data_IF_896374316726
#
_entry.id   IF_896374316726
#
_cell.length_a   1.000
_cell.length_b   1.000
_cell.length_c   1.000
_cell.angle_alpha   90.00
_cell.angle_beta   90.00
_cell.angle_gamma   90.00
#
_symmetry.space_group_name_H-M   'P 1'
#
loop_
_entity.id
_entity.type
_entity.pdbx_description
1 polymer ?
#
# COMPACT_ATOMS: atom_id res chain seq x y z
N UNK A 1 9.76 3.60 2.51
CA UNK A 1 8.49 3.95 2.76
C UNK A 1 7.38 3.45 2.86
N UNK A 2 6.93 2.45 2.07
CA UNK A 2 6.00 2.25 2.12
C UNK A 2 5.60 1.32 3.62
N UNK A 3 6.78 1.22 4.21
CA UNK A 3 7.04 0.33 5.96
C UNK A 3 6.69 1.56 7.03
N UNK A 4 6.85 2.79 7.12
CA UNK A 4 6.15 3.61 7.63
C UNK A 4 4.75 3.81 7.79
N UNK A 5 4.13 3.73 6.65
CA UNK A 5 2.62 3.45 6.69
C UNK A 5 2.03 1.99 7.10
N UNK A 6 2.40 0.96 6.72
CA UNK A 6 2.47 -0.42 6.95
C UNK A 6 2.84 -0.24 8.61
N UNK A 7 3.35 0.14 9.31
CA UNK A 7 3.54 0.74 10.89
C UNK A 7 2.45 0.49 11.47
N UNK A 8 1.67 1.58 10.48
CA UNK A 8 0.49 2.80 11.17
C UNK A 8 -0.81 1.94 11.30
N UNK A 9 -0.93 1.30 10.16
CA UNK A 9 -1.90 0.01 9.65
C UNK A 9 -1.89 -0.82 11.13
N UNK A 10 -0.37 -1.80 11.49
CA UNK A 10 -0.81 -2.36 12.46
C UNK A 10 -0.89 -1.88 13.77
N UNK A 11 -0.95 -0.48 14.26
CA UNK A 11 -0.76 0.31 15.27
C UNK A 11 -2.58 0.21 15.34
N UNK A 12 -3.41 0.18 14.77
CA UNK A 12 -4.89 0.67 14.90
C UNK A 12 -5.54 -0.81 14.70
N UNK A 13 -6.82 -0.91 15.41
CA UNK A 13 -7.60 -2.25 15.11
C UNK A 13 -9.11 -0.98 14.38
N UNK A 14 -9.66 -2.37 13.94
CA UNK A 14 -10.68 -1.51 13.04
C UNK A 14 -11.62 -0.93 13.98
N UNK A 15 -11.92 -0.78 15.57
CA UNK A 15 -12.79 -0.40 16.57
C UNK A 15 -12.46 0.82 16.32
N UNK A 16 -10.66 0.66 16.40
CA UNK A 16 -10.50 2.41 16.93
C UNK A 16 -10.60 3.48 15.52
N UNK A 17 -10.60 2.41 14.39
CA UNK A 17 -10.62 3.66 13.10
C UNK A 17 -11.69 4.82 12.89
N UNK A 18 -11.20 5.91 12.84
CA UNK A 18 -12.58 6.73 12.59
C UNK A 18 -13.57 5.90 11.45
N UNK A 19 -14.91 6.51 11.51
CA UNK A 19 -16.14 5.68 10.97
C UNK A 19 -16.91 7.05 10.03
N UNK A 20 -17.68 6.50 9.19
CA UNK A 20 -18.76 7.42 8.63
C UNK A 20 -19.86 7.32 9.56
N UNK A 21 -20.85 8.26 9.26
CA UNK A 21 -22.10 8.82 10.19
C UNK A 21 -23.03 7.39 9.97
N UNK A 22 -22.82 6.54 8.71
CA UNK A 22 -23.49 5.32 9.11
C UNK A 22 -22.81 4.14 9.69
N UNK A 23 -21.92 4.37 10.53
CA UNK A 23 -21.17 3.38 11.16
C UNK A 23 -20.01 2.85 10.37
N UNK A 24 -19.59 2.96 9.15
CA UNK A 24 -18.68 2.41 8.24
C UNK A 24 -17.59 2.70 9.02
N UNK A 25 -15.89 1.93 9.41
CA UNK A 25 -14.90 2.58 9.40
C UNK A 25 -14.38 2.73 8.23
N UNK A 26 -13.51 3.14 8.30
CA UNK A 26 -11.94 3.64 7.21
C UNK A 26 -11.10 2.86 7.42
N UNK A 27 -10.65 1.80 6.31
CA UNK A 27 -9.79 0.78 6.36
C UNK A 27 -8.46 1.57 6.30
N UNK A 28 -7.95 2.74 5.61
CA UNK A 28 -6.45 3.23 5.90
C UNK A 28 -6.62 4.96 6.28
N UNK A 29 -6.19 5.26 7.00
CA UNK A 29 -5.86 7.19 7.04
C UNK A 29 -4.30 7.17 6.47
N UNK A 30 -4.30 8.29 5.43
CA UNK A 30 -2.96 8.68 5.14
C UNK A 30 -3.03 10.29 5.49
N UNK A 31 -1.47 10.34 5.58
CA UNK A 31 -0.69 11.91 6.13
C UNK A 31 -0.74 12.82 4.49
N UNK A 32 -1.40 14.08 4.76
CA UNK A 32 -1.62 14.64 3.63
C UNK A 32 -0.24 15.48 2.87
N UNK A 33 0.54 15.12 3.80
CA UNK A 33 1.61 15.72 3.92
C UNK A 33 2.50 14.90 2.78
N UNK A 34 2.15 14.14 2.89
CA UNK A 34 2.98 13.01 1.77
C UNK A 34 2.71 12.94 0.09
N UNK A 35 1.75 14.24 0.05
CA UNK A 35 0.95 14.21 -1.21
C UNK A 35 1.74 15.44 -2.09
N UNK A 36 1.98 16.25 -1.48
CA UNK A 36 2.56 17.75 -1.88
C UNK A 36 4.18 17.65 -2.61
N UNK A 37 4.68 16.75 -1.63
CA UNK A 37 6.31 16.53 -1.80
C UNK A 37 6.93 15.33 -2.84
N UNK A 38 5.87 14.45 -2.77
CA UNK A 38 5.58 13.76 -3.70
C UNK A 38 5.13 13.87 -5.59
N UNK A 39 4.40 15.45 -5.77
CA UNK A 39 3.86 15.58 -7.02
C UNK A 39 2.93 15.06 -7.42
N UNK A 40 2.14 13.94 -6.78
CA UNK A 40 1.25 13.05 -7.20
C UNK A 40 -0.47 13.64 -6.65
N UNK A 41 -0.49 14.77 -6.73
CA UNK A 41 -2.02 15.62 -6.78
C UNK A 41 -3.17 14.71 -7.56
N UNK A 42 -2.94 13.93 -8.54
CA UNK A 42 -3.40 13.15 -9.11
C UNK A 42 -4.77 11.69 -7.78
N UNK A 43 -3.71 11.77 -7.50
CA UNK A 43 -4.56 10.71 -6.39
C UNK A 43 -5.46 11.50 -5.37
N UNK A 44 -5.47 12.41 -4.87
CA UNK A 44 -6.64 13.42 -4.49
C UNK A 44 -7.88 13.70 -5.39
N UNK A 45 -7.42 14.00 -6.53
CA UNK A 45 -8.52 13.85 -7.44
C UNK A 45 -9.47 12.25 -7.94
N UNK A 46 -8.42 11.56 -8.08
CA UNK A 46 -8.85 9.85 -7.73
C UNK A 46 -9.71 9.48 -6.65
N UNK A 47 -9.45 9.86 -5.37
CA UNK A 47 -10.52 9.71 -4.42
C UNK A 47 -11.58 10.26 -4.26
N UNK A 48 -11.39 11.93 -4.58
CA UNK A 48 -12.79 12.60 -4.72
C UNK A 48 -13.94 11.83 -6.19
N UNK A 49 -13.46 11.88 -7.13
CA UNK A 49 -13.92 11.19 -8.69
C UNK A 49 -15.20 9.61 -7.82
N UNK A 50 -13.87 8.73 -6.90
CA UNK A 50 -13.82 7.54 -6.79
C UNK A 50 -15.19 7.21 -5.79
N UNK A 51 -15.10 8.34 -4.80
CA UNK A 51 -16.49 8.89 -4.25
C UNK A 51 -17.37 8.75 -4.65
N UNK A 52 -17.92 9.45 -5.71
CA UNK A 52 -18.96 9.92 -6.01
C UNK A 52 -19.50 8.32 -7.28
N UNK A 53 -18.16 7.90 -7.45
CA UNK A 53 -18.43 6.64 -8.55
C UNK A 53 -18.78 5.60 -7.91
N UNK A 54 -18.80 5.31 -6.44
CA UNK A 54 -19.12 4.16 -5.99
C UNK A 54 -20.63 4.58 -4.78
N UNK A 55 -20.41 5.72 -4.78
CA UNK A 55 -22.24 6.37 -4.36
C UNK A 55 -23.22 6.07 -5.58
N UNK A 56 -22.51 6.22 -7.02
CA UNK A 56 -23.75 6.40 -7.89
C UNK A 56 -23.44 4.53 -8.42
N UNK A 57 -22.54 3.71 -7.68
CA UNK A 57 -22.58 2.21 -8.65
C UNK A 57 -21.73 1.93 -9.73
N UNK A 58 -21.15 2.90 -10.49
CA UNK A 58 -20.25 2.87 -12.04
C UNK A 58 -19.16 2.83 -12.01
N UNK A 59 -18.54 2.50 -12.87
CA UNK A 59 -16.78 2.46 -12.77
C UNK A 59 -16.34 3.56 -13.62
N UNK A 60 -15.08 4.53 -13.43
CA UNK A 60 -14.80 5.77 -13.86
C UNK A 60 -13.67 5.15 -14.68
N UNK A 61 -13.67 5.46 -16.15
CA UNK A 61 -12.24 5.35 -16.84
C UNK A 61 -11.65 6.77 -16.94
N UNK A 62 -10.73 7.48 -17.01
CA UNK A 62 -9.87 8.69 -17.45
C UNK A 62 -9.39 8.80 -18.05
N UNK A 63 -8.76 8.85 -18.92
CA UNK A 63 -7.89 8.99 -20.18
C UNK A 63 -7.00 9.61 -20.15
N UNK A 64 -5.25 9.64 -20.19
CA UNK A 64 -4.84 10.81 -19.48
C UNK A 64 -4.83 12.04 -20.25
N UNK A 65 -5.26 12.11 -21.95
CA UNK A 65 -5.97 13.17 -22.55
C UNK A 65 -6.85 13.99 -22.53
N UNK A 66 -7.75 13.14 -22.31
CA UNK A 66 -9.43 13.28 -21.91
C UNK A 66 -9.89 12.55 -20.39
N UNK A 67 -9.30 13.04 -19.72
CA UNK A 67 -9.31 13.19 -18.24
C UNK A 67 -10.86 14.39 -18.23
N UNK A 68 -11.74 14.04 -16.76
CA UNK A 68 -12.45 14.61 -15.76
C UNK A 68 -11.80 15.93 -15.44
N UNK A 69 -12.25 17.53 -15.89
CA UNK A 69 -12.17 18.68 -15.06
C UNK A 69 -12.51 18.59 -14.14
N UNK A 70 -11.59 19.87 -13.22
CA UNK A 70 -12.58 20.38 -11.67
C UNK A 70 -13.89 20.07 -11.57
N UNK A 71 -14.31 20.34 -12.25
CA UNK A 71 -15.90 21.11 -12.49
C UNK A 71 -16.35 19.47 -12.67
N UNK A 72 -16.22 18.98 -13.43
CA UNK A 72 -17.22 17.82 -13.93
C UNK A 72 -16.76 17.02 -12.67
N UNK A 73 -15.76 16.72 -11.46
CA UNK A 73 -15.73 15.93 -10.40
C UNK A 73 -16.85 16.79 -9.46
N UNK A 74 -16.77 18.10 -9.17
CA UNK A 74 -17.84 18.42 -8.62
C UNK A 74 -19.14 18.77 -8.92
N UNK A 75 -19.18 18.80 -9.93
CA UNK A 75 -20.98 18.05 -10.74
C UNK A 75 -21.58 16.68 -10.27
N UNK A 76 -20.09 15.88 -10.20
CA UNK A 76 -20.41 14.34 -10.02
C UNK A 76 -20.71 14.11 -8.68
N UNK A 77 -20.14 14.95 -7.68
CA UNK A 77 -20.51 14.58 -6.29
C UNK A 77 -21.97 15.30 -5.81
N UNK A 78 -22.03 16.75 -6.68
CA UNK A 78 -23.22 17.03 -6.25
C UNK A 78 -24.36 16.24 -6.95
N UNK A 79 -24.41 15.35 -7.62
CA UNK A 79 -25.04 14.79 -8.15
C UNK A 79 -25.09 12.85 -7.18
N UNK A 80 -23.91 12.65 -7.21
CA UNK A 80 -24.08 11.52 -6.01
C UNK A 80 -24.38 12.20 -4.43
N UNK A 81 -24.36 12.81 -4.19
CA UNK A 81 -25.21 13.54 -2.75
C UNK A 81 -26.41 13.38 -3.26
N UNK A 82 -26.90 13.95 -4.05
CA UNK A 82 -28.48 13.80 -4.19
C UNK A 82 -28.74 12.62 -4.39
N UNK A 83 -28.44 11.70 -5.06
CA UNK A 83 -29.01 10.37 -5.43
C UNK A 83 -28.60 9.56 -4.01
N UNK A 84 -27.87 9.49 -3.07
CA UNK A 84 -27.82 8.97 -2.00
C UNK A 84 -28.55 9.13 -0.97
N UNK A 85 -29.06 11.09 -0.71
CA UNK A 85 -30.10 11.60 0.19
C UNK A 85 -31.40 11.97 -0.18
N UNK A 86 -31.32 12.04 -1.24
CA UNK A 86 -32.92 12.66 -1.68
C UNK A 86 -33.90 11.44 -2.10
N UNK A 87 -35.08 11.36 -1.77
CA UNK A 87 -35.73 10.68 -2.21
C UNK A 87 -36.05 10.32 -3.53
N UNK A 88 -36.54 9.02 -4.38
CA UNK A 88 -36.20 9.05 -6.08
C UNK A 88 -37.01 9.76 -6.74
N UNK A 89 -38.35 10.35 -6.44
CA UNK A 89 -39.10 11.06 -7.03
C UNK A 89 -38.56 12.45 -7.27
N UNK A 90 -37.63 12.99 -6.03
CA UNK A 90 -37.53 14.48 -5.86
C UNK A 90 -35.74 14.54 -6.58
N UNK A 91 -34.86 13.38 -7.00
CA UNK A 91 -34.09 12.97 -7.46
C UNK A 91 -34.39 13.06 -8.76
N UNK A 92 -35.41 12.25 -9.26
CA UNK A 92 -35.65 12.34 -10.86
C UNK A 92 -36.10 13.53 -11.60
N UNK A 93 -36.87 14.85 -10.41
CA UNK A 93 -37.68 15.93 -10.79
C UNK A 93 -36.62 16.85 -10.66
N UNK A 94 -35.39 16.54 -9.94
CA UNK A 94 -34.12 17.73 -9.98
C UNK A 94 -33.60 17.25 -11.31
N UNK A 95 -33.11 16.58 -11.82
CA UNK A 95 -31.93 15.80 -12.46
C UNK A 95 -32.28 14.75 -13.84
N UNK A 96 -33.58 15.01 -13.82
CA UNK A 96 -34.32 14.04 -15.02
C UNK A 96 -34.09 14.18 -16.19
N UNK A 97 -34.02 15.58 -16.33
CA UNK A 97 -33.95 16.67 -17.92
C UNK A 97 -32.13 16.12 -18.34
N UNK A 98 -31.64 16.71 -16.89
CA UNK A 98 -30.29 16.85 -17.38
C UNK A 98 -29.68 15.43 -17.66
N UNK A 99 -29.92 14.04 -17.12
CA UNK A 99 -29.54 12.99 -16.98
C UNK A 99 -30.50 12.24 -18.41
N UNK A 100 -29.10 11.10 -19.11
CA UNK A 100 -29.65 10.33 -20.28
C UNK A 100 -30.80 9.08 -19.35
N UNK A 101 -31.81 8.99 -20.29
CA UNK A 101 -32.64 7.90 -19.72
C UNK A 101 -32.01 6.64 -19.60
N UNK A 102 -30.99 6.32 -20.25
CA UNK A 102 -30.01 5.06 -19.46
C UNK A 102 -29.72 4.80 -18.71
N UNK A 103 -29.23 6.22 -17.89
CA UNK A 103 -28.11 6.62 -16.78
C UNK A 103 -29.23 6.36 -16.05
N UNK A 104 -30.73 6.98 -16.07
CA UNK A 104 -31.48 6.96 -14.56
C UNK A 104 -31.86 5.58 -14.71
N UNK A 105 -32.18 4.48 -15.73
CA UNK A 105 -32.77 3.51 -15.63
C UNK A 105 -31.29 2.50 -14.92
N UNK A 106 -30.71 2.92 -15.33
CA UNK A 106 -29.38 2.26 -14.36
C UNK A 106 -29.10 2.18 -13.20
N UNK A 107 -29.31 3.70 -12.78
CA UNK A 107 -29.28 4.03 -11.29
C UNK A 107 -30.79 3.93 -10.52
N UNK A 108 -31.55 3.12 -11.00
CA UNK A 108 -32.61 2.59 -10.62
C UNK A 108 -32.37 1.19 -10.11
N UNK A 109 -31.98 0.89 -11.23
CA UNK A 109 -31.76 -0.71 -11.56
C UNK A 109 -30.72 -0.73 -9.94
N UNK A 110 -29.54 0.16 -9.72
CA UNK A 110 -28.44 -0.15 -8.91
C UNK A 110 -28.64 0.66 -7.44
N UNK A 111 -30.00 0.72 -7.53
CA UNK A 111 -30.30 1.26 -6.02
C UNK A 111 -30.22 0.88 -4.79
N UNK A 112 -29.61 -0.53 -5.08
CA UNK A 112 -28.82 -1.27 -3.44
C UNK A 112 -27.76 -0.79 -3.24
N UNK A 113 -26.70 0.12 -4.17
CA UNK A 113 -25.44 0.44 -3.60
C UNK A 113 -25.85 1.78 -2.93
N UNK A 114 -27.18 2.69 -3.15
CA UNK A 114 -27.43 3.52 -2.26
C UNK A 114 -27.68 3.72 -1.27
N UNK A 115 -28.19 2.40 -0.33
CA UNK A 115 -28.46 2.02 0.71
C UNK A 115 -27.10 1.91 1.79
N UNK A 116 -25.76 1.47 1.08
CA UNK A 116 -24.50 1.73 1.46
C UNK A 116 -24.23 2.98 2.12
N UNK A 117 -24.93 3.97 1.34
CA UNK A 117 -24.17 5.61 1.33
C UNK A 117 -25.13 6.33 1.79
N UNK A 118 -26.61 5.47 2.33
CA UNK A 118 -27.41 6.33 2.69
C UNK A 118 -27.33 7.29 4.16
N UNK A 119 -27.41 8.23 4.42
CA UNK A 119 -27.06 9.37 5.81
C UNK A 119 -26.06 10.00 5.69
N UNK A 120 -25.12 9.54 4.45
CA UNK A 120 -23.70 10.24 4.51
C UNK A 120 -24.22 11.56 3.58
N UNK A 121 -23.72 12.56 4.33
CA UNK A 121 -23.56 13.51 3.66
C UNK A 121 -22.18 14.30 2.61
N UNK A 122 -22.86 14.29 1.52
CA UNK A 122 -20.89 14.29 0.78
C UNK A 122 -20.94 15.94 0.29
N UNK A 123 -19.94 16.37 0.69
CA UNK A 123 -20.01 18.01 0.16
C UNK A 123 -19.92 17.83 -1.23
N UNK A 124 -19.60 18.96 -1.52
CA UNK A 124 -19.31 19.74 -2.83
C UNK A 124 -17.63 19.38 -3.51
N UNK A 125 -17.35 19.49 -2.13
CA UNK A 125 -15.84 19.00 -1.93
C UNK A 125 -15.04 17.98 -1.70
N UNK A 126 -16.01 16.97 -1.80
CA UNK A 126 -15.84 15.69 -1.44
C UNK A 126 -15.32 15.39 0.39
N UNK A 127 -15.87 16.12 0.83
CA UNK A 127 -15.69 16.11 2.24
C UNK A 127 -16.71 15.63 3.18
N UNK A 128 -16.37 14.42 4.16
CA UNK A 128 -17.60 13.91 4.90
C UNK A 128 -16.61 14.39 6.59
N UNK A 129 -17.86 14.33 7.29
CA UNK A 129 -17.63 14.68 8.93
C UNK A 129 -17.87 13.02 9.62
N UNK A 130 -16.48 12.87 10.40
CA UNK A 130 -16.06 11.54 10.39
C UNK A 130 -16.35 11.61 12.34
N UNK A 131 -16.06 10.25 12.54
CA UNK A 131 -16.17 10.08 14.02
C UNK A 131 -15.01 9.05 14.60
N UNK A 132 -14.82 9.74 15.90
CA UNK A 132 -13.27 8.83 16.04
C UNK A 132 -14.28 7.46 16.94
N UNK A 133 -13.15 6.87 16.18
CA UNK A 133 -13.69 5.24 16.73
C UNK A 133 -13.37 5.04 18.21
N UNK A 134 -12.28 5.56 18.98
CA UNK A 134 -12.49 5.67 20.57
C UNK A 134 -13.40 5.88 21.53
N UNK A 135 -13.73 7.48 21.08
CA UNK A 135 -14.68 8.58 21.74
C UNK A 135 -15.55 8.08 21.43
N UNK A 136 -16.16 8.35 20.25
CA UNK A 136 -17.18 8.50 18.96
C UNK A 136 -17.31 10.33 19.35
N UNK A 137 -17.07 10.91 19.53
CA UNK A 137 -17.14 12.24 18.85
C UNK A 137 -17.16 12.72 17.30
N UNK A 138 -17.74 13.39 16.77
CA UNK A 138 -17.76 13.92 15.93
C UNK A 138 -16.03 14.58 15.67
N UNK A 139 -15.75 14.75 14.77
CA UNK A 139 -14.01 15.40 14.48
C UNK A 139 -14.73 17.13 13.72
N UNK A 140 -13.51 17.76 14.49
CA UNK A 140 -14.02 19.25 14.24
C UNK A 140 -14.15 20.07 13.33
N UNK A 141 -13.27 19.45 12.40
CA UNK A 141 -13.45 19.14 10.77
C UNK A 141 -13.55 18.57 9.97
N UNK A 142 -14.36 18.71 8.76
CA UNK A 142 -14.78 17.79 7.33
C UNK A 142 -13.76 17.17 6.92
N UNK A 143 -13.27 15.82 6.42
CA UNK A 143 -11.98 15.10 6.47
C UNK A 143 -12.71 14.44 4.56
N UNK A 144 -11.43 14.46 3.79
CA UNK A 144 -11.45 14.17 2.70
C UNK A 144 -11.49 12.71 2.83
N UNK A 145 -12.48 11.74 2.03
CA UNK A 145 -12.72 10.29 1.95
C UNK A 145 -13.25 10.43 0.95
N UNK A 146 -12.64 8.66 0.08
CA UNK A 146 -12.91 8.34 -1.05
C UNK A 146 -12.06 6.74 -1.11
N UNK A 147 -12.15 6.54 -2.34
CA UNK A 147 -11.62 4.87 -2.47
C UNK A 147 -10.29 5.10 -3.68
N UNK A 148 -9.04 4.81 -3.48
CA UNK A 148 -7.78 4.53 -3.56
C UNK A 148 -7.41 2.80 -4.51
N UNK A 149 -6.95 3.18 -5.07
CA UNK A 149 -6.21 2.07 -6.07
C UNK A 149 -4.66 1.22 -4.79
N UNK A 150 -4.51 0.22 -4.61
CA UNK A 150 -3.44 0.43 -3.65
C UNK A 150 -3.15 -0.65 -4.09
N UNK A 151 -1.73 -0.92 -5.13
CA UNK A 151 -1.30 -2.34 -5.50
C UNK A 151 -0.48 -2.74 -4.58
N UNK A 152 -0.29 -4.12 -4.28
CA UNK A 152 0.58 -4.81 -3.67
C UNK A 152 1.69 -5.27 -5.03
N UNK A 153 2.94 -4.76 -4.68
CA UNK A 153 4.13 -4.80 -5.41
C UNK A 153 5.21 -6.28 -5.23
N UNK A 154 5.48 -6.71 -6.31
CA UNK A 154 5.88 -7.67 -6.50
C UNK A 154 7.29 -7.97 -5.77
N UNK A 155 7.71 -6.81 -5.33
CA UNK A 155 9.17 -6.59 -3.57
C UNK A 155 8.43 -7.76 -2.42
N UNK A 156 8.50 -8.87 -2.75
CA UNK A 156 8.23 -9.66 -1.54
C UNK A 156 9.23 -10.07 -0.62
N UNK A 157 9.53 -10.81 0.30
CA UNK A 157 10.68 -11.10 1.24
C UNK A 157 10.74 -11.90 0.79
N UNK A 158 10.04 -12.84 0.85
CA UNK A 158 10.69 -14.25 0.45
C UNK A 158 11.45 -14.12 -0.65
N UNK A 159 10.85 -13.74 -1.80
CA UNK A 159 11.78 -13.21 -3.21
C UNK A 159 12.96 -13.13 -2.92
N UNK A 160 13.60 -12.10 -1.82
CA UNK A 160 14.75 -11.59 -1.54
C UNK A 160 15.44 -11.96 -0.49
N UNK A 161 15.00 -12.17 0.29
CA UNK A 161 15.18 -13.41 1.49
C UNK A 161 15.99 -14.24 1.23
N UNK A 162 17.48 -14.91 1.53
CA UNK A 162 18.56 -15.50 1.24
C UNK A 162 19.84 -15.79 2.40
N UNK A 163 19.73 -16.91 2.46
CA UNK A 163 21.00 -17.22 3.91
C UNK A 163 21.58 -18.64 3.02
N UNK A 164 23.01 -18.49 3.44
CA UNK A 164 23.80 -19.63 3.03
C UNK A 164 24.67 -20.28 3.94
N UNK A 165 25.08 -21.46 4.19
CA UNK A 165 26.14 -22.30 4.94
C UNK A 165 27.02 -22.38 4.17
N UNK A 166 27.08 -23.45 3.25
CA UNK A 166 27.77 -24.18 2.42
C UNK A 166 26.94 -24.54 1.10
N UNK A 167 27.36 -24.54 0.29
CA UNK A 167 26.60 -24.67 -1.21
C UNK A 167 27.86 -25.09 -2.73
N UNK A 168 27.26 -24.52 -4.20
CA UNK A 168 28.08 -25.12 -4.92
C UNK A 168 29.35 -23.95 -4.97
N UNK A 169 30.27 -24.25 -5.68
CA UNK A 169 31.70 -23.19 -5.75
C UNK A 169 31.90 -23.54 -7.17
N UNK A 170 32.43 -22.33 -7.91
CA UNK A 170 33.06 -22.21 -9.27
C UNK A 170 34.23 -23.27 -9.04
N UNK A 171 34.11 -23.52 -9.93
CA UNK A 171 34.97 -24.83 -10.61
C UNK A 171 36.85 -24.19 -11.05
N UNK A 172 36.22 -22.79 -11.17
CA UNK A 172 37.29 -22.08 -11.79
C UNK A 172 38.59 -21.13 -10.50
N UNK A 173 37.55 -20.73 -9.45
CA UNK A 173 38.12 -19.80 -9.13
C UNK A 173 37.89 -20.34 -7.59
N UNK A 174 36.70 -21.40 -7.34
CA UNK A 174 37.27 -22.19 -5.85
C UNK A 174 36.27 -21.09 -5.15
N UNK A 175 35.56 -20.21 -5.49
CA UNK A 175 34.79 -18.80 -4.69
C UNK A 175 33.30 -19.39 -4.67
N UNK A 176 32.90 -19.13 -3.47
CA UNK A 176 30.83 -19.56 -3.91
C UNK A 176 30.31 -18.34 -4.82
N UNK A 177 29.77 -19.24 -5.41
CA UNK A 177 28.70 -18.27 -6.83
C UNK A 177 27.93 -17.56 -6.13
N UNK A 178 27.60 -16.62 -7.53
CA UNK A 178 26.60 -15.25 -6.45
C UNK A 178 25.62 -15.57 -7.27
N UNK A 179 24.52 -14.60 -6.46
CA UNK A 179 22.95 -14.84 -6.93
C UNK A 179 22.18 -15.81 -6.05
N UNK A 180 21.15 -15.31 -5.32
CA UNK A 180 20.35 -16.17 -4.70
C UNK A 180 19.61 -17.74 -5.57
N UNK A 181 19.54 -17.04 -7.15
CA UNK A 181 18.81 -18.67 -7.78
C UNK A 181 19.95 -19.53 -7.98
N UNK A 182 20.97 -19.06 -7.76
CA UNK A 182 22.63 -20.04 -7.92
C UNK A 182 22.75 -21.07 -5.88
N UNK A 183 21.70 -20.42 -5.47
CA UNK A 183 22.32 -20.50 -3.77
C UNK A 183 23.70 -19.78 -3.83
N UNK A 184 23.85 -18.84 -3.91
CA UNK A 184 25.08 -17.73 -4.17
C UNK A 184 25.53 -17.25 -2.34
N UNK A 185 26.66 -16.81 -2.46
CA UNK A 185 27.25 -16.11 -1.11
C UNK A 185 26.86 -14.77 -1.31
N UNK A 186 26.90 -14.13 -0.04
CA UNK A 186 26.94 -12.72 -0.11
C UNK A 186 28.18 -11.77 -0.57
N UNK A 187 28.33 -10.62 -1.59
CA UNK A 187 29.23 -9.99 -1.81
C UNK A 187 30.23 -9.64 -0.86
N UNK A 188 31.45 -9.54 -0.38
CA UNK A 188 31.84 -8.76 0.69
C UNK A 188 33.04 -7.91 0.20
N UNK A 189 32.16 -6.72 -0.03
CA UNK A 189 33.49 -5.89 -1.03
C UNK A 189 34.20 -5.02 -0.04
N UNK A 190 35.39 -4.06 -0.96
CA UNK A 190 36.01 -3.13 -0.41
C UNK A 190 36.18 -2.51 0.91
N UNK A 191 34.46 -1.68 0.81
CA UNK A 191 33.94 -1.01 2.14
C UNK A 191 34.07 -1.63 3.24
N UNK A 192 33.20 -2.96 3.14
CA UNK A 192 33.27 -4.03 4.11
C UNK A 192 34.32 -4.08 4.51
N UNK A 193 35.76 -4.51 4.27
CA UNK A 193 37.04 -4.58 5.00
C UNK A 193 37.38 -3.91 5.42
N UNK A 194 37.29 -2.71 5.21
CA UNK A 194 37.72 -1.39 5.29
C UNK A 194 37.12 -1.11 6.84
N UNK A 195 35.24 -1.22 7.47
CA UNK A 195 34.86 -1.62 8.24
C UNK A 195 35.23 -2.34 9.24
N UNK A 196 35.95 -3.68 8.87
CA UNK A 196 36.59 -4.92 9.79
C UNK A 196 38.15 -4.32 10.55
N UNK A 197 38.61 -3.93 9.25
CA UNK A 197 39.75 -2.85 9.69
C UNK A 197 39.72 -1.83 10.97
N UNK A 198 38.53 -0.79 10.49
CA UNK A 198 38.87 0.01 11.26
C UNK A 198 38.73 -0.44 13.51
N UNK A 199 37.37 -1.48 12.79
CA UNK A 199 37.55 -1.99 14.39
C UNK A 199 38.40 -3.14 14.62
N UNK A 200 39.67 -3.44 13.97
CA UNK A 200 40.94 -4.36 14.24
C UNK A 200 40.19 -5.73 14.34
N UNK A 201 39.09 -6.39 13.92
CA UNK A 201 38.55 -7.46 13.69
C UNK A 201 39.32 -8.25 12.92
N UNK A 202 40.66 -8.52 13.25
CA UNK A 202 42.29 -9.24 12.69
C UNK A 202 41.29 -10.66 11.71
N UNK A 203 41.22 -11.35 13.10
CA UNK A 203 40.65 -12.97 12.96
C UNK A 203 39.42 -12.84 12.14
N UNK A 204 38.24 -11.97 12.41
CA UNK A 204 37.06 -12.13 11.27
C UNK A 204 37.51 -11.71 10.22
N UNK A 205 38.43 -11.10 9.49
CA UNK A 205 38.72 -10.43 8.35
C UNK A 205 39.54 -11.82 7.74
N UNK A 206 40.09 -12.55 8.75
CA UNK A 206 41.08 -13.68 8.23
C UNK A 206 39.97 -15.28 7.44
N UNK A 207 38.92 -15.17 8.78
CA UNK A 207 37.97 -16.14 8.28
C UNK A 207 37.53 -15.60 6.89
N UNK A 208 37.01 -14.40 6.96
CA UNK A 208 36.08 -14.72 5.77
C UNK A 208 36.69 -14.12 4.28
N UNK A 209 38.53 -14.17 4.51
CA UNK A 209 39.13 -14.13 3.44
C UNK A 209 39.08 -15.07 2.90
N UNK A 210 39.63 -16.18 3.74
CA UNK A 210 40.02 -17.63 3.82
C UNK A 210 38.99 -18.57 3.73
N UNK A 211 38.55 -19.50 4.71
CA UNK A 211 37.89 -20.39 5.15
C UNK A 211 36.28 -20.19 4.43
N UNK A 212 35.95 -19.25 4.76
CA UNK A 212 34.61 -18.37 3.51
C UNK A 212 34.69 -17.99 2.22
N UNK A 213 35.87 -18.27 1.82
CA UNK A 213 36.32 -17.29 0.28
C UNK A 213 36.62 -18.23 -0.54
N UNK A 214 37.79 -19.28 -0.35
CA UNK A 214 38.50 -20.04 -1.67
C UNK A 214 38.97 -21.13 -1.10
N UNK A 215 39.20 -21.30 0.28
CA UNK A 215 40.06 -22.46 1.02
C UNK A 215 38.76 -23.78 1.16
N UNK A 216 38.24 -24.20 0.42
CA UNK A 216 37.32 -25.77 0.57
C UNK A 216 37.87 -26.55 1.28
N UNK A 217 39.00 -26.81 1.28
CA UNK A 217 39.32 -27.79 2.09
C UNK A 217 39.75 -27.46 3.44
N UNK A 218 39.36 -26.66 4.09
CA UNK A 218 39.65 -25.87 5.15
C UNK A 218 38.05 -25.74 5.78
N UNK A 219 37.37 -25.31 4.52
CA UNK A 219 35.62 -25.99 5.24
C UNK A 219 35.51 -27.20 5.65
N UNK A 220 35.89 -28.01 4.53
CA UNK A 220 35.09 -29.23 4.70
C UNK A 220 36.29 -30.24 6.40
N UNK A 221 37.49 -30.05 6.81
CA UNK A 221 37.34 -30.08 8.11
C UNK A 221 37.23 -29.29 9.15
N UNK A 222 36.43 -28.41 8.70
CA UNK A 222 35.21 -27.60 9.90
C UNK A 222 34.29 -28.23 10.66
N UNK A 223 33.68 -28.78 9.10
CA UNK A 223 32.45 -29.65 9.44
C UNK A 223 32.84 -31.26 9.88
N UNK A 224 34.22 -31.75 9.88
CA UNK A 224 34.01 -32.59 10.31
C UNK A 224 34.48 -32.91 11.63
N UNK A 225 35.24 -31.80 11.99
CA UNK A 225 35.68 -31.92 13.58
C UNK A 225 34.45 -31.18 14.17
N UNK A 226 33.41 -30.43 14.35
CA UNK A 226 32.18 -29.77 14.35
C UNK A 226 31.07 -30.32 14.12
N UNK A 227 30.75 -31.82 14.10
CA UNK A 227 29.62 -32.07 13.53
C UNK A 227 28.49 -32.06 14.65
N UNK A 228 28.46 -31.64 15.53
CA UNK A 228 27.81 -31.74 16.68
C UNK A 228 26.96 -30.33 16.86
N UNK A 229 27.45 -29.47 16.48
CA UNK A 229 27.09 -28.16 16.84
C UNK A 229 26.37 -27.15 16.26
N UNK A 230 25.90 -27.91 15.23
CA UNK A 230 24.71 -27.09 13.92
C UNK A 230 23.50 -27.97 14.40
N UNK A 231 23.15 -28.76 15.09
CA UNK A 231 21.83 -29.16 15.77
C UNK A 231 20.74 -28.48 17.06
N UNK A 232 21.57 -27.36 17.25
CA UNK A 232 21.46 -26.79 18.29
C UNK A 232 20.89 -24.99 17.94
N UNK A 233 20.44 -24.88 16.88
CA UNK A 233 19.91 -23.56 16.62
C UNK A 233 18.59 -23.53 16.21
#
# INVERSE_FOLDING_TARGET
>A
LASSAASDVYKRQVEDMPYLPNGRPLDIVLNPLGVPSRMNIGQVLEIHLSLAAKALGFNVATPIFNGANEKDIQDTLELANDYVNLEWDEFKEKHGEELLPEVLDYLYENRDHRKLWKGVPISKEGKVRLRDGRTGEEFDSMVTIGHMHYLKLHHLVDDKIHARSTGPYSLVTQQPLGGKAQFGGQRFGEMEVWALEAYGASYTLQEILTVKSDDVVGLSLIHISEPTRLDVI
#
